data_IF_115620407794
#
_entry.id   IF_115620407794
#
_cell.length_a   1.000
_cell.length_b   1.000
_cell.length_c   1.000
_cell.angle_alpha   90.00
_cell.angle_beta   90.00
_cell.angle_gamma   90.00
#
_symmetry.space_group_name_H-M   'P 1'
#
loop_
_entity.id
_entity.type
_entity.pdbx_description
1 polymer ?
#
# COMPACT_ATOMS: atom_id res chain seq x y z
N UNK A 1 -3.46 -1.53 36.81
CA UNK A 1 -2.25 -1.05 36.94
C UNK A 1 -1.95 -0.23 38.02
N UNK A 2 -1.50 0.26 39.18
CA UNK A 2 -1.18 0.65 39.87
C UNK A 2 -0.84 1.82 40.10
N UNK A 3 -1.10 3.11 40.24
CA UNK A 3 -0.27 4.59 39.51
C UNK A 3 1.41 4.40 39.89
N UNK A 4 1.33 3.90 41.34
CA UNK A 4 3.02 4.01 41.97
C UNK A 4 3.34 3.38 41.01
N UNK A 5 3.11 1.68 40.29
CA UNK A 5 4.06 0.98 39.92
C UNK A 5 4.45 1.32 38.97
N UNK A 6 3.34 1.97 37.71
CA UNK A 6 4.03 2.53 36.72
C UNK A 6 4.93 3.76 36.66
N UNK A 7 4.99 4.74 37.66
CA UNK A 7 6.27 5.90 37.20
C UNK A 7 7.66 4.95 38.22
N UNK A 8 7.52 3.93 38.88
CA UNK A 8 8.70 3.35 39.09
C UNK A 8 9.42 2.78 38.34
N UNK A 9 8.31 1.92 37.07
CA UNK A 9 9.28 0.94 35.91
C UNK A 9 9.55 1.98 34.99
N UNK A 10 9.02 3.09 34.63
CA UNK A 10 9.67 4.68 34.22
C UNK A 10 10.46 5.16 34.82
N UNK A 11 10.97 5.20 36.11
CA UNK A 11 11.97 6.11 36.26
C UNK A 11 13.46 4.92 36.55
N UNK A 12 12.94 3.73 36.21
CA UNK A 12 14.25 2.50 36.20
C UNK A 12 14.51 2.45 34.78
N UNK A 13 13.70 2.65 33.81
CA UNK A 13 13.63 2.38 32.74
C UNK A 13 14.86 3.73 31.95
N UNK A 14 14.33 4.90 32.61
CA UNK A 14 15.02 5.97 32.10
C UNK A 14 16.34 6.23 33.16
N UNK A 15 16.35 5.74 33.95
CA UNK A 15 18.25 5.35 34.34
C UNK A 15 18.95 4.50 33.39
N UNK A 16 17.90 3.45 33.63
CA UNK A 16 18.63 2.04 32.60
C UNK A 16 19.07 2.88 30.93
N UNK A 17 18.83 4.21 30.21
CA UNK A 17 18.79 4.49 29.85
C UNK A 17 19.77 5.39 29.38
N UNK A 18 19.89 6.45 30.49
CA UNK A 18 20.75 7.73 31.01
C UNK A 18 22.08 6.33 31.04
N UNK A 19 22.32 5.22 31.65
CA UNK A 19 23.43 4.74 31.88
C UNK A 19 23.81 3.98 30.82
N UNK A 20 23.01 3.57 30.19
CA UNK A 20 23.66 3.18 28.16
C UNK A 20 24.49 4.33 27.84
N UNK A 21 23.84 5.57 27.88
CA UNK A 21 24.65 6.64 27.29
C UNK A 21 25.76 6.69 27.72
N UNK A 22 26.02 6.72 29.04
CA UNK A 22 27.52 7.20 29.67
C UNK A 22 28.18 6.33 29.91
N UNK A 23 28.07 5.07 29.70
CA UNK A 23 29.04 3.62 29.47
C UNK A 23 30.29 4.43 28.58
N UNK A 24 29.38 4.35 27.56
CA UNK A 24 30.62 4.76 26.55
C UNK A 24 31.29 6.70 26.84
N UNK A 25 30.74 7.32 27.41
CA UNK A 25 31.60 8.93 28.08
C UNK A 25 32.45 8.28 29.26
N UNK A 26 32.16 6.90 30.01
CA UNK A 26 33.29 7.20 31.17
C UNK A 26 34.04 5.81 30.38
N UNK A 27 34.12 5.00 29.71
CA UNK A 27 35.09 4.54 29.16
C UNK A 27 36.37 4.99 28.62
N UNK A 28 36.32 6.39 27.86
CA UNK A 28 36.83 7.60 27.58
C UNK A 28 37.78 8.24 28.42
N UNK A 29 36.79 8.06 30.12
CA UNK A 29 37.92 9.03 30.95
C UNK A 29 38.58 8.00 31.88
N UNK A 30 39.06 6.67 31.63
CA UNK A 30 39.40 5.60 32.09
C UNK A 30 41.33 5.16 31.68
N UNK A 31 40.91 6.02 30.25
CA UNK A 31 42.59 5.43 29.80
C UNK A 31 43.44 6.79 30.34
N UNK A 32 44.18 6.25 31.44
CA UNK A 32 45.70 6.93 31.54
C UNK A 32 46.68 7.86 30.66
N UNK A 33 45.92 9.18 30.06
CA UNK A 33 46.86 9.92 29.25
C UNK A 33 48.41 10.49 29.89
N UNK A 34 49.29 9.47 30.06
CA UNK A 34 50.73 9.62 30.11
C UNK A 34 51.03 10.51 28.87
N UNK A 35 51.12 11.41 28.03
CA UNK A 35 51.48 11.93 26.84
C UNK A 35 51.09 13.20 26.26
N UNK A 36 52.81 14.10 26.17
CA UNK A 36 52.57 15.25 26.32
C UNK A 36 51.81 16.32 25.22
N UNK A 37 51.67 17.81 25.25
CA UNK A 37 51.16 18.36 24.23
C UNK A 37 51.81 18.19 23.20
N UNK A 38 51.78 17.98 22.22
CA UNK A 38 51.63 18.34 20.80
C UNK A 38 50.42 18.25 20.08
N UNK A 39 51.19 19.40 19.14
CA UNK A 39 49.67 19.96 18.03
C UNK A 39 49.14 18.95 17.29
N UNK A 40 48.94 17.74 17.44
CA UNK A 40 48.44 16.63 16.34
C UNK A 40 47.20 16.41 16.65
N UNK A 41 45.93 16.55 15.44
CA UNK A 41 44.51 16.07 15.28
C UNK A 41 44.85 14.40 15.98
N UNK A 42 44.17 13.85 16.83
CA UNK A 42 43.99 12.66 17.04
C UNK A 42 42.71 12.26 15.74
N UNK A 43 42.73 11.65 14.69
CA UNK A 43 41.60 11.19 13.90
C UNK A 43 41.65 9.53 14.79
N UNK A 44 41.03 9.70 15.74
CA UNK A 44 40.48 7.81 15.95
C UNK A 44 39.07 7.33 15.70
N UNK A 45 39.35 6.72 14.89
CA UNK A 45 37.41 5.86 14.86
C UNK A 45 36.66 5.62 16.00
N UNK A 46 36.41 6.52 16.50
CA UNK A 46 35.27 5.83 18.39
C UNK A 46 34.19 4.77 17.26
N UNK A 47 34.44 3.95 17.34
CA UNK A 47 33.38 3.03 17.08
C UNK A 47 32.41 3.31 15.81
N UNK A 48 32.16 2.84 14.61
CA UNK A 48 31.48 3.14 13.33
C UNK A 48 30.74 2.07 13.28
N UNK A 49 29.47 1.73 14.46
CA UNK A 49 28.72 1.18 14.29
C UNK A 49 28.03 1.34 13.10
N UNK A 50 28.76 0.96 11.63
CA UNK A 50 27.70 1.24 10.21
C UNK A 50 26.78 0.47 10.79
N UNK A 51 25.78 0.56 11.44
CA UNK A 51 24.75 0.84 11.47
C UNK A 51 24.07 0.95 9.63
N UNK A 52 24.04 -0.35 8.70
CA UNK A 52 23.67 -0.07 7.47
C UNK A 52 22.14 0.37 7.75
N UNK A 53 22.33 1.52 7.62
CA UNK A 53 20.72 2.10 7.73
C UNK A 53 20.31 1.60 5.89
N UNK A 54 19.35 0.19 6.39
CA UNK A 54 18.84 0.08 5.18
C UNK A 54 17.68 0.83 4.93
N UNK A 55 17.80 1.87 3.81
CA UNK A 55 17.20 3.40 3.77
C UNK A 55 15.83 2.80 3.44
N UNK A 56 15.19 2.02 3.94
CA UNK A 56 13.73 1.67 4.20
C UNK A 56 13.40 1.42 5.32
N UNK A 57 12.71 2.15 5.80
CA UNK A 57 12.49 3.05 6.87
C UNK A 57 11.16 2.41 7.04
N UNK A 58 10.64 1.27 7.40
CA UNK A 58 9.33 0.88 7.08
C UNK A 58 9.13 -1.05 7.87
N UNK A 59 8.31 -0.90 8.56
CA UNK A 59 8.18 -2.49 9.11
C UNK A 59 8.79 -3.98 8.33
N UNK A 60 9.46 -4.67 9.03
CA UNK A 60 9.09 -5.51 8.30
C UNK A 60 8.17 -6.70 8.78
N UNK A 61 7.51 -7.10 7.61
CA UNK A 61 6.02 -7.72 7.87
C UNK A 61 6.18 -9.24 6.61
N UNK A 62 5.69 -10.03 7.32
CA UNK A 62 5.64 -11.56 6.26
C UNK A 62 4.59 -11.79 6.46
N UNK A 63 4.16 -12.62 5.45
CA UNK A 63 2.98 -13.83 5.37
C UNK A 63 3.49 -15.34 5.08
N UNK A 64 2.47 -16.61 5.72
CA UNK A 64 3.58 -17.68 5.58
C UNK A 64 3.21 -18.03 3.98
N UNK A 65 1.99 -17.73 3.78
CA UNK A 65 1.41 -18.22 2.62
C UNK A 65 1.92 -17.30 1.46
N UNK A 66 2.86 -16.52 1.63
CA UNK A 66 3.29 -15.45 0.70
C UNK A 66 4.56 -16.58 0.16
N UNK A 67 5.31 -17.42 0.91
CA UNK A 67 6.53 -18.01 0.67
C UNK A 67 6.65 -18.57 -0.61
N UNK A 68 7.50 -18.17 -1.55
CA UNK A 68 7.86 -18.47 -2.78
C UNK A 68 6.80 -17.32 -4.17
N UNK A 69 5.82 -17.04 -3.69
CA UNK A 69 4.86 -16.27 -4.27
C UNK A 69 5.22 -14.86 -5.30
N UNK A 70 4.88 -14.80 -5.98
CA UNK A 70 5.44 -14.34 -7.54
C UNK A 70 5.12 -12.66 -6.88
N UNK A 71 3.99 -12.43 -5.76
CA UNK A 71 3.71 -11.37 -5.62
C UNK A 71 4.07 -10.82 -4.17
N UNK A 72 4.93 -11.73 -3.19
CA UNK A 72 5.70 -11.44 -2.22
C UNK A 72 6.07 -9.99 -1.76
N UNK A 73 7.04 -10.03 -2.16
CA UNK A 73 8.10 -8.77 -2.34
C UNK A 73 7.13 -7.42 -2.08
N UNK A 74 6.31 -7.21 -3.26
CA UNK A 74 5.36 -6.21 -3.04
C UNK A 74 4.36 -6.08 -2.34
N UNK A 75 3.57 -7.11 -1.91
CA UNK A 75 2.93 -7.49 -0.77
C UNK A 75 3.46 -7.43 0.80
N UNK A 76 4.77 -7.92 1.02
CA UNK A 76 5.26 -7.08 1.96
C UNK A 76 5.81 -5.63 2.03
N UNK A 77 6.33 -5.36 1.32
CA UNK A 77 6.27 -3.70 1.09
C UNK A 77 4.99 -3.09 1.44
N UNK A 78 4.56 -2.89 0.75
CA UNK A 78 2.78 -2.45 0.91
C UNK A 78 2.68 -2.74 2.65
N UNK A 79 2.70 -4.01 3.80
CA UNK A 79 2.40 -3.94 4.14
C UNK A 79 3.18 -3.46 5.01
N UNK A 80 4.95 -3.15 5.53
CA UNK A 80 5.20 -3.07 6.31
C UNK A 80 5.23 -1.33 6.12
N UNK A 81 4.45 -0.44 5.02
CA UNK A 81 4.60 0.44 4.60
C UNK A 81 2.92 0.89 5.55
N UNK A 82 2.56 -0.05 6.26
CA UNK A 82 0.96 0.37 6.41
C UNK A 82 -0.05 0.25 5.31
N UNK A 83 -0.14 0.22 4.36
CA UNK A 83 -0.73 0.19 3.24
C UNK A 83 -1.78 -0.73 2.84
N UNK A 84 -1.17 -1.49 2.81
CA UNK A 84 -2.20 -2.94 3.13
C UNK A 84 -2.16 -3.90 4.21
N UNK A 85 -3.16 -4.76 4.45
CA UNK A 85 -2.73 -5.75 5.84
C UNK A 85 -3.51 -7.29 5.21
N UNK A 86 -2.99 -7.72 5.93
CA UNK A 86 -3.32 -9.70 5.90
C UNK A 86 -4.71 -9.45 6.57
N UNK A 87 -5.19 -11.29 5.99
CA UNK A 87 -6.22 -11.10 6.49
C UNK A 87 -6.30 -11.75 7.99
N UNK A 88 -5.26 -12.28 8.26
CA UNK A 88 -4.99 -11.86 9.88
C UNK A 88 -3.32 -11.81 10.04
N UNK A 89 -2.61 -12.02 10.85
CA UNK A 89 -1.49 -11.56 11.23
C UNK A 89 -0.19 -12.08 10.40
N UNK A 90 -0.80 -13.15 10.11
CA UNK A 90 0.30 -14.17 9.64
C UNK A 90 -0.28 -15.08 7.90
N UNK A 91 -1.19 -14.61 7.77
CA UNK A 91 -1.99 -15.04 6.26
C UNK A 91 -2.65 -13.82 5.65
N UNK A 92 -2.05 -13.44 4.36
CA UNK A 92 -2.70 -12.52 3.45
C UNK A 92 -3.93 -13.00 2.47
N UNK A 93 -3.98 -14.27 2.05
CA UNK A 93 -4.37 -15.03 1.14
C UNK A 93 -4.34 -14.50 -0.15
N UNK A 94 -3.70 -14.56 -0.72
CA UNK A 94 -2.76 -14.04 -2.12
C UNK A 94 -4.16 -14.53 -3.08
N UNK A 95 -4.10 -15.68 -3.57
CA UNK A 95 -4.96 -16.00 -4.52
C UNK A 95 -6.84 -16.32 -4.51
N UNK A 96 -7.17 -15.36 -3.32
CA UNK A 96 -8.72 -15.44 -2.86
C UNK A 96 -8.72 -14.12 -3.86
N UNK A 97 -9.93 -14.21 -3.96
CA UNK A 97 -10.81 -12.56 -4.78
C UNK A 97 -10.95 -11.61 -3.79
N UNK A 98 -10.49 -11.08 -4.47
CA UNK A 98 -10.56 -9.31 -3.69
C UNK A 98 -12.32 -8.89 -3.93
N UNK A 99 -12.95 -8.41 -2.81
CA UNK A 99 -14.18 -8.12 -2.62
C UNK A 99 -14.42 -6.86 -3.22
N UNK A 100 -14.96 -5.98 -4.08
CA UNK A 100 -15.22 -4.88 -4.50
C UNK A 100 -15.22 -3.51 -2.87
N UNK A 101 -15.65 -3.91 -2.00
CA UNK A 101 -15.66 -2.95 -0.82
C UNK A 101 -14.02 -3.59 -0.34
N UNK A 102 -13.28 -4.16 0.02
CA UNK A 102 -11.40 -4.26 0.27
C UNK A 102 -11.28 -3.66 -0.62
N UNK A 103 -11.10 -3.81 -2.02
CA UNK A 103 -10.90 -2.80 -3.44
C UNK A 103 -11.15 -1.05 -2.85
N UNK A 104 -12.13 -0.82 -2.69
CA UNK A 104 -12.38 0.82 -2.14
C UNK A 104 -11.62 0.89 -0.89
N UNK A 105 -11.88 -0.08 -0.03
CA UNK A 105 -10.73 0.01 0.85
C UNK A 105 -9.28 0.66 0.88
N UNK A 106 -8.33 -0.22 0.15
CA UNK A 106 -7.17 -0.10 -0.40
C UNK A 106 -6.72 1.56 -0.79
N UNK A 107 -7.45 1.93 -2.27
CA UNK A 107 -7.71 2.77 -2.65
C UNK A 107 -7.46 3.83 -1.37
N UNK A 108 -9.17 3.87 -0.90
CA UNK A 108 -9.15 5.11 -0.13
C UNK A 108 -8.27 5.50 1.08
N UNK A 109 -7.79 4.59 1.61
CA UNK A 109 -6.65 4.51 2.80
C UNK A 109 -5.05 4.77 2.19
N UNK A 110 -4.70 4.37 0.57
CA UNK A 110 -3.53 4.85 -0.07
C UNK A 110 -3.41 6.07 -0.15
N UNK A 111 -4.75 7.29 -1.14
CA UNK A 111 -4.19 8.50 -1.00
C UNK A 111 -4.78 9.46 0.08
N UNK A 112 -4.91 8.81 1.17
CA UNK A 112 -5.15 9.56 2.55
C UNK A 112 -7.20 9.82 1.90
N UNK A 113 -7.74 9.53 1.37
CA UNK A 113 -8.61 10.73 0.92
C UNK A 113 -9.86 10.94 2.27
N UNK A 114 -10.00 12.10 2.61
CA UNK A 114 -11.02 12.44 3.48
C UNK A 114 -12.32 11.55 3.87
N UNK A 115 -12.15 11.39 4.87
CA UNK A 115 -13.69 10.61 5.19
C UNK A 115 -15.08 11.26 5.33
N UNK A 116 -15.86 10.87 4.35
CA UNK A 116 -17.11 11.67 4.58
C UNK A 116 -18.30 10.68 4.75
N UNK A 117 -18.85 10.96 5.79
CA UNK A 117 -19.82 10.28 6.84
C UNK A 117 -21.01 10.20 6.32
N UNK A 118 -21.38 10.89 5.02
CA UNK A 118 -23.19 10.59 4.48
C UNK A 118 -23.08 9.49 3.62
N UNK A 119 -24.64 9.18 3.97
CA UNK A 119 -25.28 8.00 3.20
C UNK A 119 -24.84 8.27 1.76
N UNK A 120 -24.45 7.35 0.84
CA UNK A 120 -24.74 6.94 -0.09
C UNK A 120 -26.12 6.55 -0.83
N UNK A 121 -26.57 7.00 -2.35
CA UNK A 121 -27.89 6.66 -3.17
C UNK A 121 -27.48 4.79 -3.20
N UNK A 122 -26.57 4.21 -2.49
CA UNK A 122 -26.38 2.73 -3.05
C UNK A 122 -27.49 1.97 -2.49
N UNK A 123 -28.65 0.92 -2.52
CA UNK A 123 -29.64 0.62 -2.00
C UNK A 123 -28.79 -0.75 -1.09
N UNK A 124 -27.63 -1.26 -1.09
CA UNK A 124 -27.19 -1.95 -0.96
C UNK A 124 -25.86 -2.29 0.22
N UNK A 125 -25.94 -0.66 0.26
CA UNK A 125 -24.54 -0.20 1.43
C UNK A 125 -25.21 -0.09 2.61
N UNK A 126 -25.44 -0.77 4.11
CA UNK A 126 -25.65 -0.35 5.09
C UNK A 126 -24.64 0.57 5.67
N UNK A 127 -25.53 1.40 6.23
CA UNK A 127 -24.23 2.88 7.08
C UNK A 127 -23.37 2.57 8.51
N UNK A 128 -24.17 1.22 8.89
CA UNK A 128 -23.04 0.56 9.76
C UNK A 128 -21.61 -0.78 9.58
N UNK A 129 -21.94 -0.52 8.12
CA UNK A 129 -20.76 -1.35 7.60
C UNK A 129 -19.50 -0.58 7.48
N UNK A 130 -18.52 -1.95 7.89
CA UNK A 130 -17.27 -1.38 8.20
C UNK A 130 -16.55 -0.49 6.97
N UNK A 131 -17.53 -0.74 5.65
CA UNK A 131 -16.65 -0.08 4.23
C UNK A 131 -17.71 1.23 3.80
N UNK A 132 -18.86 1.72 4.75
CA UNK A 132 -19.64 2.62 4.41
C UNK A 132 -19.27 3.82 4.34
N UNK A 133 -18.58 4.00 5.20
CA UNK A 133 -17.76 5.70 4.81
C UNK A 133 -16.63 5.58 3.80
N UNK A 134 -16.32 4.62 3.87
CA UNK A 134 -15.17 4.04 2.56
C UNK A 134 -15.79 4.34 1.26
N UNK A 135 -16.99 3.35 1.12
CA UNK A 135 -17.63 4.08 -0.33
C UNK A 135 -18.19 4.95 -0.17
N UNK A 136 -18.43 5.76 0.99
CA UNK A 136 -19.11 7.51 0.40
C UNK A 136 -18.53 8.28 -0.04
N UNK A 137 -16.57 8.14 0.34
CA UNK A 137 -15.70 9.11 0.06
C UNK A 137 -15.12 9.03 -0.77
N UNK A 138 -15.61 7.64 -1.25
CA UNK A 138 -14.60 7.18 -2.49
C UNK A 138 -15.89 7.41 -3.96
N UNK A 139 -17.29 7.88 -3.88
CA UNK A 139 -18.29 8.13 -4.32
C UNK A 139 -18.12 9.61 -4.60
N UNK A 140 -18.05 10.14 -3.53
CA UNK A 140 -17.78 11.60 -3.20
C UNK A 140 -16.64 12.27 -4.01
N UNK A 141 -15.55 11.33 -4.25
CA UNK A 141 -14.54 11.64 -4.92
C UNK A 141 -14.39 11.44 -5.96
N UNK A 142 -15.50 11.01 -6.97
CA UNK A 142 -15.74 10.30 -8.30
C UNK A 142 -15.07 9.03 -8.51
N UNK A 143 -14.22 8.04 -7.49
CA UNK A 143 -13.58 7.11 -7.64
C UNK A 143 -14.51 5.98 -7.77
N UNK A 144 -15.65 5.79 -7.63
CA UNK A 144 -16.67 5.06 -7.43
C UNK A 144 -17.78 5.54 -7.69
N UNK A 145 -18.94 4.75 -9.11
CA UNK A 145 -20.25 5.03 -9.05
C UNK A 145 -21.02 3.87 -9.24
N UNK A 146 -20.95 3.00 -8.96
CA UNK A 146 -21.13 1.34 -8.59
C UNK A 146 -22.32 1.30 -10.05
N UNK A 147 -23.64 0.46 -10.04
CA UNK A 147 -24.24 0.17 -11.37
C UNK A 147 -25.11 0.83 -11.56
N UNK A 148 -25.86 0.53 -12.48
CA UNK A 148 -26.75 0.92 -13.15
C UNK A 148 -28.33 0.99 -12.22
N UNK A 149 -28.28 0.01 -11.63
CA UNK A 149 -29.57 -0.70 -10.71
C UNK A 149 -29.17 -0.30 -9.04
N UNK A 150 -28.72 0.97 -9.14
CA UNK A 150 -28.64 1.46 -7.89
C UNK A 150 -27.85 0.66 -6.44
N UNK A 151 -26.81 -0.06 -7.20
CA UNK A 151 -25.74 -1.10 -6.07
C UNK A 151 -24.36 -1.05 -6.23
N UNK A 152 -24.01 -0.90 -5.26
CA UNK A 152 -22.17 -1.36 -4.84
C UNK A 152 -21.85 -2.22 -5.09
N UNK A 153 -22.44 -3.65 -4.85
CA UNK A 153 -22.13 -4.82 -4.77
C UNK A 153 -21.10 -5.26 -3.73
N UNK A 154 -20.65 -4.67 -2.14
CA UNK A 154 -19.80 -4.71 -1.83
C UNK A 154 -18.90 -6.13 -1.56
N UNK A 155 -20.00 -6.48 -1.41
CA UNK A 155 -19.59 -8.66 -1.18
C UNK A 155 -19.03 -8.78 -2.49
N UNK A 156 -19.26 -8.66 -3.67
CA UNK A 156 -18.85 -9.18 -4.44
C UNK A 156 -17.11 -9.19 -5.18
N UNK A 157 -16.90 -10.55 -5.58
CA UNK A 157 -15.46 -10.11 -6.47
C UNK A 157 -15.38 -9.38 -7.35
N UNK A 158 -15.00 -8.27 -7.50
CA UNK A 158 -13.77 -7.49 -7.98
C UNK A 158 -13.74 -7.53 -9.53
N UNK A 159 -14.18 -7.75 -10.38
CA UNK A 159 -13.15 -8.06 -12.11
C UNK A 159 -12.11 -7.49 -12.10
N UNK A 160 -11.31 -7.77 -13.36
CA UNK A 160 -9.79 -7.19 -13.49
C UNK A 160 -9.84 -6.05 -14.01
N UNK A 161 -11.24 -6.08 -14.82
CA UNK A 161 -11.73 -4.17 -15.42
C UNK A 161 -11.98 -3.26 -14.36
N UNK A 162 -12.79 -3.64 -13.03
CA UNK A 162 -12.98 -3.22 -12.10
C UNK A 162 -12.21 -2.73 -11.51
N UNK A 163 -11.05 -2.91 -11.10
CA UNK A 163 -9.83 -2.52 -10.40
C UNK A 163 -9.17 -1.91 -11.59
N UNK A 164 -9.25 -1.85 -12.89
CA UNK A 164 -8.50 -0.59 -13.65
C UNK A 164 -9.44 0.37 -13.64
N UNK A 165 -10.70 0.38 -13.50
CA UNK A 165 -11.39 1.58 -13.53
C UNK A 165 -11.29 2.52 -12.71
N UNK A 166 -11.31 1.80 -11.34
CA UNK A 166 -11.57 2.56 -10.20
C UNK A 166 -9.93 3.42 -10.20
N UNK A 167 -8.91 2.87 -10.50
CA UNK A 167 -7.13 2.93 -10.05
C UNK A 167 -7.36 4.06 -11.22
N UNK A 168 -7.87 4.11 -12.69
CA UNK A 168 -7.74 5.08 -13.50
C UNK A 168 -8.32 6.33 -12.98
N UNK A 169 -9.51 6.45 -12.03
CA UNK A 169 -10.51 7.64 -11.44
C UNK A 169 -9.33 7.75 -9.85
N UNK A 170 -9.11 6.78 -9.79
CA UNK A 170 -8.00 7.72 -8.57
C UNK A 170 -7.04 8.56 -8.99
N UNK A 171 -6.37 7.99 -9.87
CA UNK A 171 -5.25 8.59 -10.55
C UNK A 171 -5.46 10.35 -11.05
N UNK A 172 -7.08 10.01 -11.70
CA UNK A 172 -7.37 11.33 -12.28
C UNK A 172 -7.79 12.55 -10.91
N UNK A 173 -8.25 11.50 -9.47
CA UNK A 173 -8.80 12.62 -8.56
C UNK A 173 -7.16 13.40 -8.15
N UNK A 174 -6.17 12.31 -7.94
CA UNK A 174 -4.89 13.17 -7.57
C UNK A 174 -3.91 13.72 -8.88
N UNK A 175 -4.74 13.97 -10.06
CA UNK A 175 -4.46 15.08 -11.25
C UNK A 175 -3.60 14.17 -11.52
N UNK A 176 -3.28 13.52 -11.95
CA UNK A 176 -2.42 12.23 -12.95
C UNK A 176 -3.04 12.27 -13.94
N UNK A 177 -2.52 12.46 -15.20
CA UNK A 177 -3.59 12.50 -16.60
C UNK A 177 -3.00 10.69 -16.79
N UNK A 178 -3.91 10.33 -17.26
CA UNK A 178 -3.68 8.81 -18.09
C UNK A 178 -4.44 9.00 -19.30
N UNK A 179 -5.08 9.70 -20.12
CA UNK A 179 -5.77 9.91 -20.89
C UNK A 179 -4.93 9.44 -22.20
N UNK A 180 -5.71 8.45 -23.08
CA UNK A 180 -4.82 7.61 -23.88
C UNK A 180 -6.10 8.07 -25.16
N UNK A 181 -5.39 8.45 -26.44
CA UNK A 181 -6.74 8.53 -27.81
C UNK A 181 -6.94 7.63 -28.49
N UNK A 182 -8.80 7.58 -28.98
CA UNK A 182 -9.08 6.88 -29.13
C UNK A 182 -8.44 5.61 -30.03
N UNK A 183 -7.97 6.16 -30.56
CA UNK A 183 -6.90 5.32 -32.07
C UNK A 183 -6.10 4.25 -31.04
N UNK A 184 -5.11 4.66 -30.43
CA UNK A 184 -4.66 4.00 -29.10
C UNK A 184 -4.82 3.08 -28.08
N UNK A 185 -5.98 3.28 -27.77
CA UNK A 185 -6.82 3.06 -27.30
C UNK A 185 -7.31 1.19 -27.76
N UNK A 186 -7.92 1.28 -29.15
CA UNK A 186 -8.33 0.66 -29.95
C UNK A 186 -6.88 -0.28 -30.18
N UNK A 187 -6.20 0.09 -31.08
CA UNK A 187 -4.63 -0.56 -31.15
C UNK A 187 -4.18 -1.46 -29.89
N UNK A 188 -4.13 -0.79 -28.71
CA UNK A 188 -3.71 -1.54 -27.27
C UNK A 188 -4.47 -2.74 -27.42
N UNK A 189 -5.64 -2.66 -27.05
CA UNK A 189 -6.88 -3.61 -26.71
C UNK A 189 -6.75 -5.15 -28.55
N UNK A 190 -6.49 -4.48 -29.20
CA UNK A 190 -6.56 -5.49 -30.62
C UNK A 190 -5.01 -6.55 -30.56
N UNK A 191 -4.65 -5.96 -29.66
CA UNK A 191 -3.62 -6.84 -29.53
C UNK A 191 -4.11 -8.29 -28.17
N UNK A 192 -5.33 -8.36 -27.97
CA UNK A 192 -5.76 -9.25 -26.85
C UNK A 192 -7.24 -9.74 -27.58
N UNK A 193 -7.03 -11.51 -27.58
CA UNK A 193 -7.74 -12.10 -28.50
C UNK A 193 -9.41 -12.08 -27.48
N UNK A 194 -9.51 -11.53 -26.29
CA UNK A 194 -10.80 -11.54 -25.28
C UNK A 194 -10.75 -9.68 -25.22
N UNK A 195 -10.62 -9.32 -25.97
CA UNK A 195 -10.46 -7.29 -25.70
C UNK A 195 -12.13 -7.24 -26.10
N UNK A 196 -13.30 -8.23 -27.22
CA UNK A 196 -14.54 -7.66 -27.44
C UNK A 196 -15.28 -8.20 -25.89
N UNK A 197 -14.81 -8.79 -24.90
CA UNK A 197 -15.51 -9.17 -23.33
C UNK A 197 -15.44 -7.94 -22.41
N UNK A 198 -14.76 -6.74 -22.84
CA UNK A 198 -14.39 -5.90 -21.93
C UNK A 198 -15.83 -4.98 -22.47
N UNK A 199 -16.67 -4.37 -22.14
CA UNK A 199 -18.43 -4.01 -22.26
C UNK A 199 -18.40 -2.25 -21.62
N UNK A 200 -17.99 -2.02 -20.68
CA UNK A 200 -17.94 -0.89 -20.12
C UNK A 200 -16.70 -0.07 -19.53
N UNK A 201 -15.67 -0.38 -19.71
CA UNK A 201 -14.51 0.21 -18.83
C UNK A 201 -13.57 0.27 -19.95
N UNK A 202 -13.16 0.33 -21.49
CA UNK A 202 -12.70 0.31 -22.65
C UNK A 202 -11.59 1.33 -22.05
N UNK A 203 -11.74 2.71 -21.86
CA UNK A 203 -10.65 3.68 -21.72
C UNK A 203 -9.81 3.68 -20.93
N UNK A 204 -10.17 3.04 -19.85
CA UNK A 204 -9.92 2.98 -18.43
C UNK A 204 -9.13 1.40 -18.45
N UNK A 205 -9.42 0.29 -18.96
CA UNK A 205 -8.49 -0.53 -19.62
C UNK A 205 -7.22 -0.41 -20.23
N UNK A 206 -7.78 0.29 -21.13
CA UNK A 206 -6.04 0.74 -22.12
C UNK A 206 -5.63 1.73 -21.88
N UNK A 207 -6.13 2.44 -20.43
CA UNK A 207 -5.21 3.51 -19.91
C UNK A 207 -4.17 2.87 -19.15
N UNK A 208 -4.80 1.72 -18.53
CA UNK A 208 -4.17 1.02 -17.70
C UNK A 208 -2.97 0.04 -17.94
N UNK A 209 -3.22 -0.43 -19.37
CA UNK A 209 -2.37 -1.33 -20.15
C UNK A 209 -1.52 0.18 -20.33
N UNK A 210 -1.33 0.98 -21.02
CA UNK A 210 -0.73 2.44 -21.49
C UNK A 210 0.30 2.42 -20.33
N UNK A 211 -0.67 2.77 -19.26
CA UNK A 211 0.14 2.95 -18.03
C UNK A 211 1.06 1.93 -17.28
N UNK A 212 1.34 0.66 -17.96
CA UNK A 212 1.75 -0.56 -17.39
C UNK A 212 1.08 -0.71 -15.89
N UNK A 213 0.18 -0.10 -15.78
CA UNK A 213 -0.60 -0.43 -14.70
C UNK A 213 -1.07 -2.33 -14.25
N UNK A 214 -2.06 -2.44 -15.45
CA UNK A 214 -2.12 -3.92 -15.32
C UNK A 214 -1.34 -4.49 -16.88
N UNK A 215 -0.91 -5.60 -16.68
CA UNK A 215 -0.73 -6.48 -17.83
C UNK A 215 -1.76 -7.29 -18.53
N UNK A 216 -1.77 -8.06 -19.27
CA UNK A 216 -2.57 -9.44 -19.87
C UNK A 216 -2.24 -10.41 -18.99
N UNK A 217 -3.23 -11.93 -18.74
CA UNK A 217 -3.10 -12.71 -17.76
C UNK A 217 -1.85 -14.07 -18.90
N UNK A 218 -2.25 -13.64 -19.85
CA UNK A 218 -1.24 -14.02 -20.89
C UNK A 218 -1.08 -12.77 -21.96
N UNK A 219 0.37 -13.29 -23.30
CA UNK A 219 0.94 -12.93 -23.99
C UNK A 219 -1.12 -11.73 -24.60
N UNK A 220 -1.92 -12.53 -24.73
CA UNK A 220 -2.59 -12.20 -25.62
C UNK A 220 -3.73 -12.36 -24.94
N UNK A 221 -4.29 -11.87 -23.71
CA UNK A 221 -5.46 -12.44 -23.21
C UNK A 221 -5.18 -11.25 -21.59
N UNK A 222 -6.60 -10.69 -21.86
CA UNK A 222 -6.90 -9.77 -20.56
C UNK A 222 -7.43 -10.56 -19.17
N UNK A 223 -8.25 -11.29 -19.44
CA UNK A 223 -9.17 -11.73 -18.28
C UNK A 223 -9.79 -10.36 -17.76
N UNK A 224 -10.17 -9.76 -18.76
CA UNK A 224 -10.59 -8.58 -17.85
C UNK A 224 -11.94 -8.95 -16.83
N UNK A 225 -12.77 -9.67 -17.58
CA UNK A 225 -14.19 -9.92 -16.73
C UNK A 225 -13.94 -11.46 -15.65
N UNK A 226 -12.84 -11.26 -15.42
CA UNK A 226 -12.62 -12.42 -14.58
C UNK A 226 -12.34 -12.20 -13.07
N UNK A 227 -12.62 -12.49 -11.90
CA UNK A 227 -12.66 -12.12 -10.76
C UNK A 227 -10.71 -11.87 -10.43
N UNK A 228 -10.51 -10.46 -9.57
CA UNK A 228 -8.95 -10.11 -9.07
C UNK A 228 -8.68 -10.71 -8.17
N UNK A 229 -7.69 -11.36 -7.75
CA UNK A 229 -6.88 -12.00 -6.63
C UNK A 229 -6.59 -10.85 -5.91
N UNK A 230 -6.13 -11.31 -4.60
CA UNK A 230 -5.47 -10.16 -3.53
C UNK A 230 -4.00 -9.52 -4.07
N UNK A 231 -3.17 -10.57 -4.37
CA UNK A 231 -2.15 -10.45 -4.90
C UNK A 231 -2.14 -9.11 -6.24
N UNK A 232 -2.97 -9.84 -7.04
CA UNK A 232 -2.93 -8.80 -8.33
C UNK A 232 -3.48 -7.18 -7.60
N UNK A 233 -4.39 -7.37 -7.15
CA UNK A 233 -4.95 -5.85 -6.52
C UNK A 233 -4.15 -5.29 -5.55
N UNK A 234 -2.83 -5.78 -4.93
CA UNK A 234 -1.58 -5.30 -4.33
C UNK A 234 -0.76 -4.66 -5.04
N UNK A 235 -0.33 -5.98 -6.05
CA UNK A 235 0.70 -5.16 -7.42
C UNK A 235 0.21 -3.82 -7.79
N UNK A 236 -1.14 -4.12 -8.32
CA UNK A 236 -1.86 -2.58 -9.05
C UNK A 236 -1.36 -1.68 -7.97
N UNK A 237 -2.48 -1.78 -6.75
CA UNK A 237 -1.99 -0.53 -6.05
C UNK A 237 -0.61 -0.15 -5.57
N UNK A 238 0.76 -0.87 -5.34
CA UNK A 238 1.93 -0.89 -5.63
C UNK A 238 2.39 -0.10 -7.30
N UNK A 239 1.63 -0.26 -7.68
CA UNK A 239 2.13 0.24 -9.33
C UNK A 239 1.32 1.69 -9.23
N UNK A 240 0.37 1.93 -9.25
CA UNK A 240 -0.31 2.78 -8.53
C UNK A 240 0.60 4.13 -7.84
N UNK A 241 0.87 3.81 -7.11
CA UNK A 241 1.63 4.55 -5.41
C UNK A 241 3.12 4.58 -6.37
N UNK A 242 3.41 4.16 -7.10
CA UNK A 242 4.89 4.53 -7.36
C UNK A 242 4.56 5.31 -8.87
N UNK A 243 3.64 5.55 -9.18
CA UNK A 243 3.36 6.31 -10.49
C UNK A 243 2.34 7.63 -9.70
N UNK A 244 1.82 7.70 -8.40
CA UNK A 244 1.97 9.25 -7.91
C UNK A 244 2.86 9.53 -6.94
N UNK A 245 4.28 9.15 -7.17
CA UNK A 245 5.18 9.36 -6.15
C UNK A 245 4.58 9.21 -5.02
N UNK A 246 4.23 8.32 -4.55
CA UNK A 246 3.67 7.88 -3.19
C UNK A 246 3.85 6.73 -2.63
N UNK A 247 4.62 6.01 -3.31
CA UNK A 247 5.36 4.59 -2.87
C UNK A 247 6.89 5.03 -1.59
#
# INVERSE_FOLDING_TARGET
>A
MNHAVSRKIASLLAALMMMAIMLPVMAFAATDSSAASTNESVSDSVYTDVYSVNDNVYAEVTFEDLASHWAQADIELLAGKGLISGVTASEFQPDRAITRAEFAALIVRSIELSSVTTSTYFTDVNESAWYADTVASAVYAGIINGYEDNTFRPNDSATREELAAVIIRALDYVQISTHVPQDTQDKLLSGYTDANEVVWAHQELAAALNAHLINGVTDNQLGSSKPATRAEAAVLLKRFLKLADRL
#
